data_IF_860489847887
#
_entry.id   IF_860489847887
#
_cell.length_a   1.000
_cell.length_b   1.000
_cell.length_c   1.000
_cell.angle_alpha   90.00
_cell.angle_beta   90.00
_cell.angle_gamma   90.00
#
_symmetry.space_group_name_H-M   'P 1'
#
loop_
_entity.id
_entity.type
_entity.pdbx_description
1 polymer ?
#
# COMPACT_ATOMS: atom_id res chain seq x y z
N UNK A 1 4.26 27.69 6.01
CA UNK A 1 4.25 26.30 6.98
C UNK A 1 5.27 25.08 7.05
N UNK A 2 5.32 24.68 5.49
CA UNK A 2 6.40 23.88 4.90
C UNK A 2 7.17 24.63 4.28
N UNK A 3 8.85 24.45 4.52
CA UNK A 3 9.79 25.11 3.48
C UNK A 3 10.38 23.84 2.31
N UNK A 4 11.33 24.21 1.59
CA UNK A 4 11.26 23.80 0.25
C UNK A 4 12.21 22.26 1.13
N UNK A 5 12.97 22.58 1.56
CA UNK A 5 13.68 21.64 2.70
C UNK A 5 13.10 20.92 3.49
N UNK A 6 12.01 21.45 4.10
CA UNK A 6 11.23 20.11 4.84
C UNK A 6 10.60 19.37 4.12
N UNK A 7 10.09 19.54 3.02
CA UNK A 7 9.32 18.81 2.32
C UNK A 7 10.33 17.88 1.35
N UNK A 8 11.43 18.11 0.87
CA UNK A 8 12.77 17.52 0.56
C UNK A 8 13.12 16.38 2.01
N UNK A 9 13.04 16.40 3.24
CA UNK A 9 13.29 15.61 3.76
C UNK A 9 12.20 14.85 4.27
N UNK A 10 10.80 15.06 3.99
CA UNK A 10 9.46 13.79 4.53
C UNK A 10 10.03 13.67 2.98
N UNK A 11 9.91 13.97 1.95
CA UNK A 11 10.03 12.84 0.48
C UNK A 11 10.93 12.27 -0.24
N UNK A 12 11.99 12.70 0.11
CA UNK A 12 13.32 11.35 -0.54
C UNK A 12 13.19 10.41 0.53
N UNK A 13 12.80 10.71 2.02
CA UNK A 13 13.01 8.91 2.42
C UNK A 13 11.62 8.29 1.96
N UNK A 14 10.90 8.89 1.71
CA UNK A 14 9.61 8.06 1.79
C UNK A 14 9.46 7.33 0.11
N UNK A 15 10.77 7.95 -0.88
CA UNK A 15 10.94 7.45 -2.15
C UNK A 15 11.48 6.20 -2.28
N UNK A 16 12.39 6.35 -1.04
CA UNK A 16 13.58 5.14 -0.73
C UNK A 16 12.82 4.17 -0.02
N UNK A 17 11.56 4.23 0.76
CA UNK A 17 10.91 3.45 1.70
C UNK A 17 10.16 2.69 0.51
N UNK A 18 9.20 3.22 -0.41
CA UNK A 18 8.51 3.01 -1.07
C UNK A 18 9.49 1.98 -2.54
N UNK A 19 10.57 2.65 -2.91
CA UNK A 19 11.73 1.63 -3.21
C UNK A 19 12.14 0.01 -2.76
N UNK A 20 12.37 0.20 -1.52
CA UNK A 20 12.41 -0.69 -0.73
C UNK A 20 11.71 -2.18 -0.29
N UNK A 21 10.51 -1.33 -0.41
CA UNK A 21 9.35 -2.20 -0.35
C UNK A 21 8.84 -2.89 -1.38
N UNK A 22 9.01 -1.91 -2.54
CA UNK A 22 9.02 -3.24 -4.21
C UNK A 22 10.10 -4.09 -4.45
N UNK A 23 11.60 -3.38 -4.15
CA UNK A 23 12.70 -4.39 -4.34
C UNK A 23 12.95 -5.46 -3.52
N UNK A 24 12.57 -5.19 -2.19
CA UNK A 24 12.25 -6.82 -1.20
C UNK A 24 11.43 -7.37 -1.76
N UNK A 25 10.02 -7.19 -2.23
CA UNK A 25 9.12 -8.69 -2.54
C UNK A 25 9.83 -9.20 -3.76
N UNK A 26 10.40 -8.36 -4.68
CA UNK A 26 11.22 -9.57 -5.74
C UNK A 26 12.10 -10.73 -5.11
N UNK A 27 13.15 -9.98 -3.79
CA UNK A 27 13.94 -11.22 -3.35
C UNK A 27 12.99 -11.78 -2.67
N UNK A 28 12.23 -11.82 -1.92
CA UNK A 28 11.59 -12.11 -1.28
C UNK A 28 11.03 -13.81 -2.23
N UNK A 29 10.52 -13.05 -3.48
CA UNK A 29 9.74 -14.24 -4.59
C UNK A 29 11.19 -15.02 -4.94
N UNK A 30 12.32 -14.60 -5.21
CA UNK A 30 13.15 -15.17 -5.64
C UNK A 30 13.87 -16.59 -4.44
N UNK A 31 13.91 -15.60 -3.08
CA UNK A 31 13.99 -16.74 -2.21
C UNK A 31 13.30 -17.68 -2.29
N UNK A 32 11.95 -17.55 -2.19
CA UNK A 32 11.27 -18.72 -1.63
C UNK A 32 11.44 -19.95 -3.60
N UNK A 33 11.48 -19.38 -4.42
CA UNK A 33 12.06 -20.11 -5.61
C UNK A 33 12.66 -21.11 -5.45
N UNK A 34 14.02 -21.58 -4.61
CA UNK A 34 14.69 -22.18 -4.02
C UNK A 34 14.01 -23.15 -2.79
N UNK A 35 13.42 -23.08 -2.57
CA UNK A 35 12.37 -23.96 -1.51
C UNK A 35 11.56 -24.91 -2.62
N UNK A 36 11.45 -24.72 -3.89
CA UNK A 36 10.24 -26.07 -4.83
C UNK A 36 9.20 -25.42 -5.31
N UNK A 37 8.71 -26.06 -6.03
CA UNK A 37 7.19 -25.06 -6.53
C UNK A 37 6.30 -25.32 -5.78
N UNK A 38 6.15 -26.29 -4.88
CA UNK A 38 4.65 -26.29 -4.25
C UNK A 38 5.17 -25.31 -2.95
N UNK A 39 6.42 -24.70 -2.58
CA UNK A 39 6.57 -23.75 -1.67
C UNK A 39 6.43 -21.97 -2.27
N UNK A 40 6.73 -22.01 -3.64
CA UNK A 40 6.54 -20.93 -4.25
C UNK A 40 4.90 -20.81 -4.15
N UNK A 41 3.99 -21.78 -4.67
CA UNK A 41 2.80 -21.92 -4.66
C UNK A 41 1.46 -21.57 -3.76
N UNK A 42 2.28 -22.33 -2.18
CA UNK A 42 1.84 -21.89 -1.07
C UNK A 42 1.91 -20.82 -0.31
N UNK A 43 3.25 -20.14 -0.84
CA UNK A 43 3.86 -18.60 -0.14
C UNK A 43 2.59 -17.66 -0.82
N UNK A 44 2.47 -17.77 -2.41
CA UNK A 44 1.81 -17.09 -3.22
C UNK A 44 0.41 -16.99 -3.02
N UNK A 45 -0.01 -18.01 -2.17
CA UNK A 45 -1.62 -18.18 -2.07
C UNK A 45 -1.51 -17.37 -0.82
N UNK A 46 -0.65 -17.34 0.37
CA UNK A 46 -0.95 -16.82 1.62
C UNK A 46 -0.73 -15.17 1.62
N UNK A 47 0.29 -14.49 0.60
CA UNK A 47 0.74 -13.26 0.07
C UNK A 47 -0.34 -12.78 -0.25
N UNK A 48 -1.98 -13.31 -1.02
CA UNK A 48 -2.71 -12.61 -1.45
C UNK A 48 -3.79 -12.29 -0.02
N UNK A 49 -3.62 -12.92 0.63
CA UNK A 49 -4.31 -12.86 1.85
C UNK A 49 -3.85 -11.80 2.29
N UNK A 50 -2.49 -11.82 2.56
CA UNK A 50 -1.66 -10.88 3.30
C UNK A 50 -1.78 -9.58 3.19
N UNK A 51 -1.79 -9.64 1.65
CA UNK A 51 -1.53 -8.10 1.15
C UNK A 51 -3.18 -7.68 1.46
N UNK A 52 -4.13 -8.19 1.18
CA UNK A 52 -4.84 -7.76 1.84
C UNK A 52 -5.57 -7.49 2.78
N UNK A 53 -5.43 -7.94 3.93
CA UNK A 53 -4.58 -7.44 5.42
C UNK A 53 -3.96 -6.38 5.65
N UNK A 54 -2.70 -6.40 5.07
CA UNK A 54 -1.45 -5.16 4.83
C UNK A 54 -2.26 -3.88 4.45
N UNK A 55 -3.19 -4.20 3.21
CA UNK A 55 -3.71 -2.93 2.57
C UNK A 55 -4.89 -2.37 3.55
N UNK A 56 -5.81 -3.14 4.19
CA UNK A 56 -6.45 -2.69 5.38
C UNK A 56 -6.16 -2.03 6.40
N UNK A 57 -4.76 -2.91 6.85
CA UNK A 57 -4.05 -1.92 8.12
C UNK A 57 -3.23 -0.69 7.92
N UNK A 58 -2.93 -0.54 6.68
CA UNK A 58 -2.49 0.48 6.12
C UNK A 58 -3.02 1.75 5.91
N UNK A 59 -4.86 1.35 5.48
CA UNK A 59 -5.56 2.67 5.68
C UNK A 59 -5.99 3.05 7.10
N UNK A 60 -6.36 1.94 8.08
CA UNK A 60 -6.41 2.56 9.33
C UNK A 60 -5.31 3.25 10.07
N UNK A 61 -3.93 3.16 9.99
CA UNK A 61 -2.99 3.70 9.97
C UNK A 61 -2.87 5.18 9.17
N UNK A 62 -3.70 5.35 8.39
CA UNK A 62 -3.81 6.29 7.33
C UNK A 62 -4.14 7.28 8.13
N UNK A 63 -5.67 6.57 8.60
CA UNK A 63 -6.42 7.26 8.96
C UNK A 63 -6.21 8.03 10.56
N UNK A 64 -5.40 7.03 11.29
CA UNK A 64 -4.87 7.74 12.41
C UNK A 64 -3.46 8.90 12.25
N UNK A 65 -2.65 8.52 11.07
CA UNK A 65 -1.97 9.88 10.70
C UNK A 65 -2.59 11.14 10.55
N UNK A 66 -3.51 10.79 9.78
CA UNK A 66 -4.53 12.24 9.31
C UNK A 66 -5.11 12.58 10.82
N UNK A 67 -5.68 11.99 11.65
CA UNK A 67 -6.19 12.78 13.30
C UNK A 67 -5.14 13.22 13.68
N UNK A 68 -3.87 12.53 13.76
CA UNK A 68 -2.36 13.21 14.41
C UNK A 68 -1.57 14.47 13.70
N UNK A 69 -2.27 14.25 12.22
CA UNK A 69 -1.36 15.32 11.74
C UNK A 69 -2.38 17.08 11.89
N UNK A 70 -3.92 17.04 11.67
CA UNK A 70 -4.53 17.73 12.12
C UNK A 70 -4.56 18.09 13.09
N UNK A 71 -4.30 17.24 14.66
CA UNK A 71 -4.02 17.57 15.64
C UNK A 71 -2.62 18.76 15.72
N UNK A 72 -1.79 18.38 15.43
CA UNK A 72 -0.43 18.74 15.28
C UNK A 72 -0.46 20.51 14.29
N UNK A 73 -1.37 20.39 13.31
CA UNK A 73 -1.68 21.71 12.32
C UNK A 73 -2.57 22.45 13.55
N UNK A 74 -3.31 22.27 14.17
CA UNK A 74 -4.03 22.93 15.29
C UNK A 74 -3.44 23.19 16.85
N UNK A 75 -1.82 23.05 16.83
CA UNK A 75 -1.18 22.86 17.84
C UNK A 75 -1.32 22.47 18.95
N UNK A 76 -2.29 21.71 19.70
CA UNK A 76 -3.28 20.65 20.37
C UNK A 76 -2.24 19.72 20.54
N UNK A 77 -0.69 19.51 20.99
CA UNK A 77 -0.24 18.49 20.85
C UNK A 77 -0.41 17.57 22.37
N UNK A 78 -1.38 17.50 22.82
CA UNK A 78 -1.79 16.71 24.18
C UNK A 78 -2.84 16.08 23.37
N UNK A 79 -3.47 16.43 22.10
CA UNK A 79 -4.82 15.35 21.46
C UNK A 79 -3.96 14.57 20.77
N UNK A 80 -2.91 15.19 19.96
CA UNK A 80 -1.71 14.75 18.85
C UNK A 80 -1.14 13.16 19.77
N UNK A 81 -0.68 13.39 20.89
CA UNK A 81 -0.18 12.60 21.83
C UNK A 81 -1.08 10.98 22.18
N UNK A 82 -2.39 11.82 22.45
CA UNK A 82 -3.60 10.58 22.76
C UNK A 82 -4.09 10.07 21.06
N UNK A 83 -3.86 10.80 20.23
CA UNK A 83 -4.12 9.90 19.17
C UNK A 83 -3.41 9.16 18.51
N UNK A 84 -1.82 9.31 18.69
CA UNK A 84 -1.22 8.14 18.78
C UNK A 84 -0.95 6.97 19.57
N UNK A 85 -1.20 7.29 20.98
CA UNK A 85 -2.07 6.08 21.46
C UNK A 85 -3.09 5.28 21.03
N UNK A 86 -4.58 5.95 20.82
CA UNK A 86 -5.19 5.56 20.44
C UNK A 86 -4.92 4.56 18.68
N UNK A 87 -4.24 5.24 18.45
CA UNK A 87 -4.30 4.75 16.92
C UNK A 87 -3.41 3.12 17.70
N UNK A 88 -2.43 3.14 18.12
CA UNK A 88 -1.61 1.67 18.27
C UNK A 88 -2.50 1.01 18.97
N UNK A 89 -3.53 1.10 19.87
CA UNK A 89 -4.31 0.71 20.61
C UNK A 89 -5.26 0.03 19.06
N UNK A 90 -5.94 0.54 18.87
CA UNK A 90 -6.80 -0.25 17.63
C UNK A 90 -6.19 -0.99 16.82
N UNK A 91 -4.69 -0.53 16.55
CA UNK A 91 -4.00 -1.70 15.75
C UNK A 91 -3.49 -2.59 16.07
N UNK A 92 -3.16 -2.46 17.28
CA UNK A 92 -2.37 -3.89 17.87
C UNK A 92 -4.11 -4.84 18.29
N UNK A 93 -5.12 -4.05 18.38
CA UNK A 93 -6.47 -4.99 19.16
C UNK A 93 -7.00 -5.46 17.71
N UNK A 94 -7.11 -4.81 16.59
CA UNK A 94 -7.69 -5.81 15.13
C UNK A 94 -6.42 -6.32 14.69
N UNK A 95 -5.36 -6.14 14.81
CA UNK A 95 -4.48 -6.99 14.48
C UNK A 95 -4.09 -8.31 14.74
N UNK A 96 -4.50 -7.96 15.81
CA UNK A 96 -4.13 -9.09 17.32
C UNK A 96 -5.95 -10.13 17.05
N UNK A 97 -6.91 -9.56 16.82
CA UNK A 97 -8.04 -9.96 16.54
C UNK A 97 -8.01 -10.85 14.85
N UNK A 98 -6.68 -10.50 13.90
CA UNK A 98 -6.65 -11.18 12.65
C UNK A 98 -6.05 -12.30 13.26
N UNK A 99 -4.87 -12.18 13.68
CA UNK A 99 -4.45 -13.05 14.30
C UNK A 99 -5.20 -14.26 14.92
N UNK A 100 -5.72 -14.18 15.60
CA UNK A 100 -6.56 -15.23 16.20
C UNK A 100 -7.68 -15.72 15.04
N UNK A 101 -8.15 -14.85 14.17
CA UNK A 101 -8.97 -15.56 13.30
C UNK A 101 -8.15 -16.75 12.09
N UNK A 102 -7.35 -15.71 12.02
CA UNK A 102 -6.19 -16.56 11.11
C UNK A 102 -5.78 -17.85 11.79
N UNK A 103 -5.08 -17.89 13.03
CA UNK A 103 -4.73 -19.10 13.41
C UNK A 103 -5.66 -19.80 13.42
N UNK A 104 -6.78 -19.89 14.08
CA UNK A 104 -8.51 -20.62 13.87
C UNK A 104 -8.78 -21.65 12.67
N UNK A 105 -9.19 -20.47 11.66
CA UNK A 105 -9.55 -20.27 10.88
C UNK A 105 -8.82 -21.10 9.33
N UNK A 106 -7.02 -21.27 9.69
CA UNK A 106 -6.10 -21.37 8.68
C UNK A 106 -6.33 -22.58 7.66
N UNK A 107 -6.84 -23.60 8.28
CA UNK A 107 -7.16 -25.03 6.85
C UNK A 107 -8.87 -24.11 6.30
N UNK A 108 -9.41 -23.79 6.89
CA UNK A 108 -10.65 -22.96 6.49
C UNK A 108 -10.77 -21.95 5.40
N UNK A 109 -9.84 -20.81 5.94
CA UNK A 109 -9.52 -19.77 5.00
C UNK A 109 -9.24 -20.49 3.34
N UNK A 110 -8.06 -21.37 3.75
CA UNK A 110 -7.48 -21.21 2.65
C UNK A 110 -8.50 -22.41 1.39
N UNK A 111 -9.24 -23.37 2.27
CA UNK A 111 -10.11 -23.86 1.41
C UNK A 111 -10.97 -23.46 1.14
N UNK A 112 -11.34 -21.79 1.88
CA UNK A 112 -12.91 -20.87 1.41
C UNK A 112 -12.60 -20.20 0.23
N UNK A 113 -10.98 -19.85 0.11
CA UNK A 113 -10.33 -18.97 -0.77
C UNK A 113 -10.04 -19.35 -2.27
N UNK A 114 -9.39 -20.61 -2.35
CA UNK A 114 -8.62 -21.41 -2.86
C UNK A 114 -9.41 -22.46 -3.79
N UNK A 115 -10.22 -22.88 -2.53
CA UNK A 115 -11.01 -24.68 -3.15
C UNK A 115 -10.02 -25.53 -2.70
N UNK A 116 -10.37 -26.71 -3.92
CA UNK A 116 -9.31 -27.84 -3.47
C UNK A 116 -7.99 -27.43 -4.21
N UNK A 117 -6.88 -27.88 -3.82
CA UNK A 117 -5.99 -27.49 -4.17
C UNK A 117 -4.37 -28.69 -3.99
N UNK A 118 -3.63 -28.86 -4.44
CA UNK A 118 -2.57 -29.94 -3.95
C UNK A 118 -2.11 -29.94 -2.84
N UNK A 119 -2.18 -31.11 -2.23
CA UNK A 119 -1.90 -31.53 -0.94
C UNK A 119 -0.33 -30.95 -0.53
N UNK A 120 0.64 -30.93 -1.35
CA UNK A 120 1.90 -30.40 -1.01
C UNK A 120 1.77 -29.17 -0.71
N UNK A 121 1.10 -28.42 -1.65
CA UNK A 121 0.53 -26.59 -1.63
C UNK A 121 -0.29 -26.04 -0.88
N UNK A 122 -0.74 -27.11 -0.33
CA UNK A 122 -2.11 -27.05 1.23
C UNK A 122 -1.45 -26.92 2.27
N UNK A 123 -0.09 -28.04 2.32
CA UNK A 123 0.80 -28.27 3.63
C UNK A 123 1.31 -26.81 3.51
N UNK A 124 2.06 -26.60 2.67
CA UNK A 124 3.12 -25.26 2.46
C UNK A 124 2.50 -23.86 2.75
N UNK A 125 1.24 -24.09 2.02
CA UNK A 125 0.31 -22.56 2.86
C UNK A 125 0.01 -22.78 3.80
N UNK A 126 -0.50 -23.67 4.44
CA UNK A 126 -1.03 -23.46 5.80
C UNK A 126 0.21 -23.28 6.77
N UNK A 127 1.10 -24.24 6.63
CA UNK A 127 2.77 -23.32 7.78
C UNK A 127 2.84 -22.25 7.54
N UNK A 128 3.27 -22.09 6.09
CA UNK A 128 3.86 -20.34 5.84
C UNK A 128 2.52 -19.34 6.52
N UNK A 129 1.09 -19.49 6.71
CA UNK A 129 0.14 -18.47 6.98
C UNK A 129 -0.03 -18.69 8.87
N UNK A 130 0.19 -19.87 9.19
CA UNK A 130 0.09 -19.79 10.54
C UNK A 130 1.46 -19.33 11.40
N UNK A 131 2.62 -19.28 10.52
CA UNK A 131 3.62 -18.43 11.23
C UNK A 131 3.48 -17.31 10.72
N UNK A 132 2.92 -16.89 9.91
CA UNK A 132 2.92 -15.47 9.35
C UNK A 132 1.75 -14.50 9.73
N UNK A 133 0.71 -15.35 10.53
CA UNK A 133 -0.85 -14.83 10.98
C UNK A 133 -0.09 -14.12 12.67
N UNK A 134 0.81 -14.81 13.06
CA UNK A 134 1.79 -14.26 14.50
C UNK A 134 2.03 -13.45 14.64
N UNK A 135 2.96 -12.99 12.93
CA UNK A 135 3.39 -11.27 12.99
C UNK A 135 2.41 -10.28 13.28
N UNK A 136 1.04 -10.88 12.22
CA UNK A 136 0.09 -9.44 12.10
C UNK A 136 -0.37 -8.61 13.01
N UNK A 137 -0.02 -8.78 14.75
CA UNK A 137 0.26 -7.75 15.29
C UNK A 137 1.49 -6.78 15.63
N UNK A 138 2.83 -7.61 15.23
CA UNK A 138 3.71 -6.81 15.30
C UNK A 138 3.71 -5.90 13.85
N UNK A 139 3.09 -6.46 12.84
CA UNK A 139 3.02 -5.19 11.41
C UNK A 139 1.92 -4.39 11.68
N UNK A 140 0.84 -4.90 12.46
CA UNK A 140 0.34 -3.44 12.79
C UNK A 140 0.80 -2.35 13.63
N UNK A 141 1.30 -2.63 14.73
CA UNK A 141 1.77 -1.66 15.59
C UNK A 141 3.17 -0.78 14.70
N UNK A 142 4.17 -1.92 13.67
CA UNK A 142 4.91 -1.32 12.83
C UNK A 142 4.19 -0.31 11.86
N UNK A 143 3.51 -0.68 10.93
CA UNK A 143 2.45 0.78 10.21
C UNK A 143 1.49 1.74 10.96
N UNK A 144 0.90 1.22 12.17
CA UNK A 144 0.71 2.68 13.05
C UNK A 144 1.86 3.55 13.47
N UNK A 145 2.93 3.04 13.79
CA UNK A 145 3.96 4.03 13.98
C UNK A 145 4.89 4.69 13.21
N UNK A 146 5.18 3.79 11.75
CA UNK A 146 5.59 4.30 10.40
C UNK A 146 4.74 5.20 10.27
N UNK A 147 3.34 5.64 10.43
CA UNK A 147 2.65 6.45 10.10
C UNK A 147 2.66 7.78 10.81
N UNK A 148 2.40 7.34 12.30
CA UNK A 148 2.94 8.42 12.80
C UNK A 148 4.03 9.33 13.20
N UNK A 149 5.10 8.60 12.24
CA UNK A 149 6.25 9.38 12.63
C UNK A 149 6.09 10.18 11.38
N UNK A 150 5.66 9.67 10.15
CA UNK A 150 5.36 10.74 8.78
C UNK A 150 4.63 11.46 9.32
N UNK A 151 3.91 11.48 9.72
CA UNK A 151 2.48 12.57 10.08
C UNK A 151 2.81 13.46 10.55
N UNK A 152 3.77 13.23 11.44
CA UNK A 152 4.93 14.82 12.19
C UNK A 152 6.17 15.02 10.87
N UNK A 153 6.35 14.44 10.07
CA UNK A 153 7.18 14.91 9.18
C UNK A 153 8.42 14.24 9.01
N UNK A 154 8.69 12.98 10.31
CA UNK A 154 10.10 12.40 10.16
C UNK A 154 9.78 11.00 9.90
N UNK A 155 9.68 11.45 8.54
CA UNK A 155 9.52 9.76 7.17
C UNK A 155 11.28 9.31 7.33
N UNK A 156 12.34 9.85 7.96
CA UNK A 156 14.01 9.22 7.84
C UNK A 156 13.65 7.78 9.25
N UNK A 157 12.65 8.08 9.66
CA UNK A 157 12.56 6.87 10.90
C UNK A 157 12.31 6.03 9.98
N UNK A 158 10.73 5.93 9.68
CA UNK A 158 10.25 5.80 9.26
C UNK A 158 10.82 4.13 7.65
N UNK A 159 11.55 5.02 6.89
CA UNK A 159 12.57 4.55 5.63
C UNK A 159 13.56 3.97 6.76
N UNK A 160 14.17 4.10 7.95
CA UNK A 160 15.63 3.48 8.27
C UNK A 160 14.57 2.64 8.84
N UNK A 161 13.63 2.47 9.99
CA UNK A 161 13.12 0.62 10.22
C UNK A 161 12.89 -0.10 9.00
N UNK A 162 11.85 0.09 8.33
CA UNK A 162 11.76 -0.17 7.07
C UNK A 162 13.26 -1.42 6.22
N UNK A 163 13.90 -0.13 6.12
CA UNK A 163 15.01 -0.80 5.54
C UNK A 163 16.06 -2.17 6.57
N UNK A 164 15.92 -1.68 8.34
CA UNK A 164 16.25 -2.90 9.09
C UNK A 164 15.47 -3.69 8.95
N UNK A 165 14.07 -3.41 8.92
CA UNK A 165 13.28 -4.93 9.22
C UNK A 165 13.71 -5.63 7.66
N UNK A 166 13.55 -5.13 6.56
CA UNK A 166 14.01 -6.09 5.13
C UNK A 166 15.38 -6.47 5.37
N UNK A 167 16.15 -5.98 5.93
CA UNK A 167 17.89 -6.60 5.99
C UNK A 167 17.55 -7.71 7.01
N UNK A 168 17.07 -7.75 7.89
CA UNK A 168 16.61 -8.91 8.59
C UNK A 168 15.79 -9.82 7.76
N UNK A 169 14.83 -9.86 7.28
CA UNK A 169 13.97 -10.51 6.76
C UNK A 169 15.35 -11.01 5.40
N UNK A 170 16.05 -10.54 4.70
CA UNK A 170 16.80 -10.97 3.78
C UNK A 170 17.51 -11.88 4.68
N UNK A 171 18.46 -11.27 5.31
CA UNK A 171 19.54 -12.44 6.16
C UNK A 171 18.84 -13.24 6.45
N UNK A 172 17.87 -13.41 7.00
CA UNK A 172 17.10 -14.29 7.99
C UNK A 172 16.56 -15.37 6.52
N UNK A 173 16.10 -14.78 5.82
CA UNK A 173 15.41 -16.04 4.63
C UNK A 173 17.07 -16.68 4.42
N UNK A 174 18.07 -15.98 4.05
CA UNK A 174 19.23 -16.65 3.63
C UNK A 174 19.43 -17.73 4.19
N UNK A 175 19.58 -17.08 5.75
CA UNK A 175 20.13 -18.00 6.78
C UNK A 175 19.19 -19.95 7.25
N UNK A 176 17.73 -19.35 7.44
CA UNK A 176 16.66 -20.55 7.13
C UNK A 176 16.75 -20.91 6.11
N UNK A 177 16.69 -20.91 5.46
CA UNK A 177 16.42 -21.72 3.77
C UNK A 177 18.11 -22.42 3.54
N UNK A 178 19.02 -21.66 3.36
CA UNK A 178 20.35 -22.04 2.72
C UNK A 178 21.03 -22.73 4.40
N UNK A 179 21.18 -22.58 5.60
CA UNK A 179 22.33 -23.13 6.53
C UNK A 179 21.07 -24.19 7.38
N UNK A 180 19.74 -23.68 7.84
CA UNK A 180 18.83 -24.71 8.16
C UNK A 180 18.18 -25.44 7.57
N UNK A 181 17.97 -25.74 6.39
CA UNK A 181 17.21 -25.98 5.53
C UNK A 181 15.58 -26.45 5.81
N UNK A 182 15.23 -25.54 6.49
CA UNK A 182 13.65 -25.08 6.85
C UNK A 182 12.47 -24.68 5.71
N UNK A 183 13.19 -24.82 4.50
CA UNK A 183 12.20 -24.18 3.05
C UNK A 183 11.32 -23.34 3.70
N UNK A 184 9.67 -23.19 3.41
CA UNK A 184 8.62 -22.37 4.14
C UNK A 184 8.53 -21.72 5.27
N UNK A 185 8.69 -22.86 6.28
CA UNK A 185 9.18 -22.22 7.76
C UNK A 185 9.98 -21.34 7.68
N UNK A 186 10.70 -21.90 7.32
CA UNK A 186 12.16 -20.80 7.42
C UNK A 186 12.00 -18.98 7.00
N UNK A 187 11.56 -18.82 6.05
CA UNK A 187 11.40 -18.13 5.02
C UNK A 187 9.65 -17.12 5.85
N UNK A 188 8.94 -17.34 6.68
CA UNK A 188 7.63 -17.13 7.40
C UNK A 188 8.53 -17.11 8.67
N UNK A 189 9.27 -17.27 9.29
CA UNK A 189 9.85 -17.59 10.52
C UNK A 189 11.08 -15.78 10.15
N UNK A 190 11.76 -16.08 9.21
CA UNK A 190 12.21 -14.44 8.64
C UNK A 190 11.71 -13.44 8.56
N UNK A 191 10.45 -13.35 7.94
CA UNK A 191 9.17 -12.52 8.36
C UNK A 191 8.75 -12.19 9.66
N UNK A 192 8.50 -13.27 10.39
CA UNK A 192 7.85 -13.01 11.76
C UNK A 192 9.13 -12.55 12.32
N UNK A 193 10.28 -12.72 12.51
CA UNK A 193 11.48 -11.87 13.58
C UNK A 193 11.92 -10.40 13.31
N UNK A 194 11.96 -9.97 11.44
CA UNK A 194 11.87 -8.82 10.98
C UNK A 194 11.21 -7.81 11.88
N UNK A 195 9.49 -8.22 11.67
CA UNK A 195 8.66 -7.85 11.96
C UNK A 195 8.37 -7.51 13.80
N UNK A 196 9.08 -8.37 14.29
CA UNK A 196 9.19 -8.24 15.79
C UNK A 196 9.67 -7.32 16.14
N UNK A 197 11.34 -7.54 15.62
CA UNK A 197 12.32 -6.24 15.63
C UNK A 197 11.85 -4.83 14.97
N UNK A 198 10.97 -4.77 14.38
CA UNK A 198 10.92 -3.26 13.42
C UNK A 198 9.75 -2.43 14.34
N UNK A 199 8.51 -3.66 15.04
CA UNK A 199 7.84 -3.19 16.27
C UNK A 199 8.54 -2.60 17.93
N UNK A 200 9.41 -3.26 17.63
CA UNK A 200 10.22 -2.84 19.15
C UNK A 200 10.87 -1.94 18.80
N UNK A 201 11.42 -1.32 17.98
CA UNK A 201 12.29 -0.13 17.14
C UNK A 201 11.60 0.93 17.73
N UNK A 202 10.31 0.46 17.11
CA UNK A 202 9.33 1.74 16.47
C UNK A 202 8.86 2.20 18.19
N UNK A 203 8.39 1.12 18.49
CA UNK A 203 7.33 1.74 19.76
C UNK A 203 8.71 2.20 21.04
N UNK A 204 9.93 1.75 20.61
CA UNK A 204 10.91 2.10 21.91
C UNK A 204 11.20 3.61 21.07
N UNK A 205 11.14 4.03 19.97
CA UNK A 205 11.74 5.25 19.50
C UNK A 205 10.34 6.42 20.09
N UNK A 206 8.94 6.02 19.61
CA UNK A 206 7.84 6.24 20.52
C UNK A 206 7.94 7.08 22.01
N UNK A 207 8.68 6.08 23.00
CA UNK A 207 8.67 6.23 24.44
C UNK A 207 10.13 7.37 24.21
N UNK A 208 10.85 7.23 23.72
CA UNK A 208 11.93 8.38 23.52
C UNK A 208 11.96 9.55 22.93
N UNK A 209 11.32 9.74 21.99
CA UNK A 209 11.03 10.92 20.92
C UNK A 209 10.68 11.66 22.17
N UNK A 210 11.25 13.08 22.06
CA UNK A 210 10.21 14.36 22.99
C UNK A 210 10.01 14.49 21.58
N UNK A 211 8.79 14.33 20.90
CA UNK A 211 8.16 14.79 19.57
C UNK A 211 6.31 14.79 20.34
N UNK A 212 5.65 15.07 19.08
CA UNK A 212 4.31 15.29 19.96
C UNK A 212 3.79 14.10 19.49
N UNK A 213 4.28 12.82 19.43
CA UNK A 213 3.87 11.51 19.25
C UNK A 213 4.37 10.89 20.18
N UNK A 214 5.14 11.60 21.03
CA UNK A 214 5.37 10.58 22.49
C UNK A 214 4.42 10.34 23.78
N UNK A 215 4.25 8.66 23.49
CA UNK A 215 3.35 8.40 24.57
C UNK A 215 4.59 8.31 25.79
N UNK A 216 3.52 8.91 27.15
CA UNK A 216 4.46 8.74 28.48
C UNK A 216 3.90 7.70 29.70
N UNK A 217 2.50 7.48 29.67
CA UNK A 217 1.67 7.17 30.22
C UNK A 217 0.89 5.68 29.51
N UNK A 218 0.81 5.01 30.05
CA UNK A 218 -0.45 4.18 30.04
C UNK A 218 -2.00 4.95 29.90
N UNK A 219 -2.16 6.04 30.31
CA UNK A 219 -3.55 6.61 30.18
C UNK A 219 -3.72 7.09 28.61
N UNK A 220 -2.68 7.45 28.07
CA UNK A 220 -2.51 7.38 26.46
C UNK A 220 -3.05 5.83 25.38
N UNK A 221 -2.82 4.92 26.35
CA UNK A 221 -3.78 3.82 25.89
C UNK A 221 -5.16 3.91 25.98
N UNK A 222 -5.60 4.08 27.20
CA UNK A 222 -6.92 3.62 27.69
C UNK A 222 -7.76 4.21 26.36
N UNK A 223 -8.88 3.35 25.85
CA UNK A 223 -9.48 3.32 24.90
C UNK A 223 -10.41 5.27 25.36
N UNK A 224 -10.49 5.74 24.17
CA UNK A 224 -11.10 7.04 23.86
C UNK A 224 -12.12 7.28 22.89
N UNK A 225 -13.51 6.57 22.90
CA UNK A 225 -14.58 6.46 21.94
C UNK A 225 -14.50 7.73 21.57
N UNK A 226 -14.23 8.67 21.42
CA UNK A 226 -14.49 10.09 20.69
C UNK A 226 -12.73 10.20 19.44
N UNK A 227 -12.00 9.69 20.05
CA UNK A 227 -10.98 10.00 18.99
C UNK A 227 -10.73 8.31 18.44
N UNK A 228 -11.42 7.50 18.54
CA UNK A 228 -12.07 6.47 17.60
C UNK A 228 -12.44 6.54 16.44
N UNK A 229 -13.42 7.33 17.18
CA UNK A 229 -14.67 7.64 15.85
C UNK A 229 -13.86 8.28 14.88
N UNK A 230 -13.17 9.26 15.74
CA UNK A 230 -12.56 10.22 14.88
C UNK A 230 -11.41 9.38 13.40
N UNK A 231 -10.46 8.63 13.93
CA UNK A 231 -9.37 7.64 13.26
C UNK A 231 -10.31 7.08 11.96
N UNK A 232 -11.60 6.23 12.79
CA UNK A 232 -12.21 5.32 12.24
C UNK A 232 -13.20 5.61 11.20
N UNK A 233 -13.59 6.84 11.19
CA UNK A 233 -14.29 7.73 9.53
C UNK A 233 -13.14 7.94 8.76
N UNK A 234 -11.68 7.83 8.67
CA UNK A 234 -11.23 7.96 7.75
C UNK A 234 -10.86 6.84 7.32
N UNK A 235 -10.15 5.80 8.60
CA UNK A 235 -9.64 4.73 8.50
C UNK A 235 -10.34 3.86 7.54
N UNK A 236 -11.47 3.25 8.01
CA UNK A 236 -12.42 2.12 8.18
C UNK A 236 -13.04 2.33 6.23
N UNK A 237 -13.44 3.87 5.90
CA UNK A 237 -13.65 3.96 4.14
C UNK A 237 -12.78 3.76 3.27
N UNK A 238 -11.52 4.42 3.83
CA UNK A 238 -10.03 3.61 3.06
C UNK A 238 -10.25 2.09 3.02
N UNK A 239 -10.00 1.19 4.17
CA UNK A 239 -10.03 0.17 4.17
C UNK A 239 -10.79 -0.25 3.25
N UNK A 240 -12.00 0.08 3.54
CA UNK A 240 -12.89 -1.29 2.52
C UNK A 240 -12.78 -0.06 1.15
N UNK A 241 -12.09 1.06 0.47
CA UNK A 241 -12.03 1.49 -0.99
C UNK A 241 -10.59 0.28 -1.14
N UNK A 242 -9.84 0.17 -0.28
CA UNK A 242 -8.64 -0.91 -0.68
C UNK A 242 -9.09 -2.40 -0.84
N UNK A 243 -10.09 -2.99 0.12
CA UNK A 243 -10.16 -3.80 0.11
C UNK A 243 -10.76 -4.40 -0.94
N UNK A 244 -12.28 -3.58 -1.73
CA UNK A 244 -12.62 -3.64 -2.71
C UNK A 244 -12.13 -3.52 -4.19
N UNK A 245 -11.26 -2.55 -3.91
CA UNK A 245 -10.26 -3.09 -5.02
C UNK A 245 -9.23 -3.78 -5.12
N UNK A 246 -8.71 -4.54 -3.90
CA UNK A 246 -8.19 -5.73 -4.42
C UNK A 246 -9.42 -7.03 -4.67
N UNK A 247 -10.40 -6.89 -4.74
CA UNK A 247 -11.07 -7.99 -4.94
C UNK A 247 -11.65 -8.10 -6.47
N UNK A 248 -11.91 -6.31 -6.69
CA UNK A 248 -11.72 -6.05 -8.48
C UNK A 248 -10.73 -6.05 -9.24
N UNK A 249 -9.56 -6.31 -8.36
CA UNK A 249 -8.30 -6.84 -9.13
C UNK A 249 -8.27 -8.26 -9.09
N UNK A 250 -8.83 -8.98 -8.63
CA UNK A 250 -8.97 -10.47 -8.83
C UNK A 250 -9.73 -11.04 -9.57
N UNK A 251 -11.13 -10.19 -9.33
CA UNK A 251 -12.08 -10.37 -10.88
C UNK A 251 -11.60 -10.40 -12.10
N UNK A 252 -10.99 -8.69 -12.23
CA UNK A 252 -9.79 -8.68 -14.06
C UNK A 252 -8.83 -9.82 -14.32
N UNK A 253 -8.12 -10.40 -13.03
CA UNK A 253 -7.15 -11.13 -12.93
C UNK A 253 -7.71 -12.57 -13.30
N UNK A 254 -9.05 -13.12 -12.84
CA UNK A 254 -9.85 -14.01 -13.43
C UNK A 254 -9.59 -13.90 -14.96
N UNK A 255 -10.47 -13.10 -15.63
CA UNK A 255 -10.71 -12.86 -16.70
C UNK A 255 -9.54 -12.77 -17.81
N UNK A 256 -8.18 -12.24 -17.11
CA UNK A 256 -7.21 -12.30 -17.97
C UNK A 256 -6.60 -13.77 -18.04
N UNK A 257 -6.60 -15.12 -17.15
CA UNK A 257 -6.56 -16.11 -17.35
C UNK A 257 -7.26 -17.10 -18.37
N UNK A 258 -8.55 -16.37 -18.79
CA UNK A 258 -9.33 -17.10 -19.97
C UNK A 258 -8.32 -16.67 -21.43
N UNK A 259 -7.38 -15.86 -21.66
CA UNK A 259 -6.66 -14.94 -22.57
C UNK A 259 -5.52 -16.45 -22.92
N UNK A 260 -5.30 -17.30 -21.90
CA UNK A 260 -4.09 -18.15 -22.80
C UNK A 260 -2.65 -17.60 -22.03
N UNK A 261 -1.97 -18.49 -21.86
CA UNK A 261 -0.80 -18.70 -20.67
C UNK A 261 0.20 -17.21 -20.91
N UNK A 262 0.09 -17.16 -22.56
CA UNK A 262 1.11 -15.73 -22.93
C UNK A 262 0.69 -14.52 -22.70
N UNK A 263 -0.95 -14.60 -22.13
CA UNK A 263 -1.51 -13.41 -21.80
C UNK A 263 -1.34 -13.05 -20.68
N UNK A 264 -1.34 -13.92 -19.52
CA UNK A 264 -1.19 -14.27 -18.20
C UNK A 264 0.34 -13.86 -18.11
N UNK A 265 1.43 -14.49 -18.56
CA UNK A 265 2.95 -14.27 -18.47
C UNK A 265 3.18 -12.51 -18.94
N UNK A 266 2.59 -11.68 -19.94
CA UNK A 266 2.45 -10.17 -20.43
C UNK A 266 2.11 -9.78 -19.54
N UNK A 267 0.81 -9.77 -18.86
CA UNK A 267 -0.09 -8.79 -17.41
C UNK A 267 1.05 -8.72 -16.54
N UNK A 268 1.59 -10.63 -15.93
CA UNK A 268 2.40 -10.34 -14.90
C UNK A 268 3.91 -9.45 -14.97
N UNK A 269 4.28 -9.72 -15.85
CA UNK A 269 5.40 -8.74 -16.11
C UNK A 269 5.58 -7.75 -16.07
N UNK A 270 4.92 -6.93 -16.88
CA UNK A 270 3.73 -5.68 -17.15
C UNK A 270 3.67 -5.16 -16.35
N UNK A 271 2.79 -5.57 -14.82
CA UNK A 271 2.62 -5.18 -13.50
C UNK A 271 3.63 -4.81 -12.69
N UNK A 272 4.38 -6.25 -12.69
CA UNK A 272 5.87 -6.02 -12.16
C UNK A 272 6.20 -4.86 -12.23
N UNK A 273 6.97 -4.87 -13.56
CA UNK A 273 7.49 -3.52 -14.84
C UNK A 273 6.82 -1.99 -13.80
N UNK A 274 5.94 -2.22 -13.84
CA UNK A 274 4.75 -0.43 -13.79
C UNK A 274 4.78 -0.48 -12.39
N UNK A 275 5.13 -1.34 -11.48
CA UNK A 275 4.99 -0.71 -9.89
C UNK A 275 5.94 0.41 -9.82
N UNK A 276 7.52 -0.34 -10.00
CA UNK A 276 8.10 0.88 -9.79
C UNK A 276 8.02 2.35 -10.97
N UNK A 277 7.56 2.21 -11.38
CA UNK A 277 7.17 3.71 -12.12
C UNK A 277 6.26 4.25 -11.22
N UNK A 278 5.66 3.92 -10.68
CA UNK A 278 4.63 4.36 -9.32
C UNK A 278 4.93 5.10 -8.23
N UNK A 279 6.39 4.57 -7.94
CA UNK A 279 6.77 4.81 -6.88
C UNK A 279 7.13 6.23 -5.83
N UNK A 280 7.47 7.09 -7.05
CA UNK A 280 6.98 8.80 -6.83
C UNK A 280 6.16 9.52 -6.47
N UNK A 281 4.48 8.78 -7.32
CA UNK A 281 3.28 9.36 -6.78
C UNK A 281 2.80 8.98 -5.44
N UNK A 282 3.32 7.46 -5.01
CA UNK A 282 3.17 6.65 -3.75
C UNK A 282 3.70 7.37 -2.47
N UNK A 283 4.54 8.17 -3.15
CA UNK A 283 5.67 8.53 -1.88
C UNK A 283 4.75 10.14 -1.68
N UNK A 284 4.58 10.56 -2.62
CA UNK A 284 4.05 12.45 -2.55
C UNK A 284 2.76 12.13 -1.84
N UNK A 285 2.02 10.95 -2.30
CA UNK A 285 0.21 10.52 -1.94
C UNK A 285 1.21 10.69 -0.16
N UNK A 286 1.86 9.94 0.34
CA UNK A 286 2.12 9.80 2.13
C UNK A 286 2.36 11.21 2.44
N UNK A 287 3.35 11.79 1.63
CA UNK A 287 3.80 13.04 2.12
C UNK A 287 2.78 14.40 1.91
N UNK A 288 1.09 13.99 1.23
CA UNK A 288 -0.15 15.09 1.35
C UNK A 288 -0.54 14.41 2.61
N UNK A 289 -0.55 13.44 2.84
CA UNK A 289 -1.12 13.31 4.13
C UNK A 289 -0.65 13.97 5.40
N UNK A 290 0.43 14.29 5.44
CA UNK A 290 1.50 14.90 6.99
C UNK A 290 1.02 16.71 6.31
N UNK A 291 1.53 16.98 5.05
CA UNK A 291 1.48 18.06 4.83
C UNK A 291 0.29 18.87 4.45
N UNK A 292 -1.24 18.74 3.63
CA UNK A 292 -2.12 19.13 4.06
C UNK A 292 -2.64 18.43 5.42
N UNK A 293 -2.44 17.61 6.37
CA UNK A 293 -3.64 17.12 7.66
C UNK A 293 -3.43 18.35 8.42
N UNK A 294 -1.68 18.92 8.35
CA UNK A 294 -1.14 19.60 8.99
C UNK A 294 -1.89 21.39 8.83
N UNK A 295 -1.76 21.40 7.36
CA UNK A 295 -2.64 22.87 6.93
C UNK A 295 -4.15 23.07 7.71
N UNK A 296 -4.86 21.99 7.30
CA UNK A 296 -6.51 21.91 7.78
C UNK A 296 -6.24 21.87 9.01
N UNK A 297 -5.83 20.96 9.73
CA UNK A 297 -5.70 21.38 11.35
C UNK A 297 -4.95 22.91 11.90
N UNK A 298 -4.15 23.34 11.02
CA UNK A 298 -4.52 24.81 11.37
C UNK A 298 -5.50 25.81 10.61
N UNK A 299 -6.32 25.71 10.56
CA UNK A 299 -7.46 26.24 9.65
C UNK A 299 -6.70 26.91 8.48
N UNK A 300 -5.93 26.27 7.92
CA UNK A 300 -5.07 27.51 6.52
C UNK A 300 -5.31 26.24 5.27
N UNK A 301 -7.03 26.70 4.94
CA UNK A 301 -7.53 25.80 3.51
C UNK A 301 -6.34 26.55 2.43
N UNK A 302 -6.09 27.91 1.97
CA UNK A 302 -5.45 28.25 1.09
C UNK A 302 -4.04 27.94 1.28
N UNK A 303 -3.58 27.62 1.96
CA UNK A 303 -2.04 26.65 2.04
C UNK A 303 -2.11 25.29 2.25
N UNK A 304 -3.06 24.54 1.84
CA UNK A 304 -3.49 23.45 1.65
C UNK A 304 -3.56 23.39 0.56
N UNK A 305 -4.32 24.07 -0.26
CA UNK A 305 -4.60 24.03 -1.87
C UNK A 305 -3.14 24.39 -2.44
N UNK A 306 -2.23 25.32 -1.72
CA UNK A 306 -1.45 25.63 -2.57
C UNK A 306 -0.32 24.09 -2.33
N UNK A 307 0.20 23.58 -1.40
CA UNK A 307 0.63 22.79 -1.15
C UNK A 307 0.09 21.55 -1.99
N UNK A 308 -1.09 21.20 -1.90
CA UNK A 308 -1.78 19.87 -2.87
C UNK A 308 -1.05 20.38 -4.29
N UNK A 309 -1.46 21.55 -4.48
CA UNK A 309 -0.81 22.12 -6.49
C UNK A 309 0.85 21.73 -6.66
N UNK A 310 1.63 22.14 -5.30
CA UNK A 310 2.73 22.03 -5.56
C UNK A 310 3.52 20.52 -5.47
N UNK A 311 2.65 20.18 -4.42
CA UNK A 311 2.72 18.46 -4.36
C UNK A 311 2.27 17.56 -5.53
N UNK A 312 1.74 17.85 -6.09
CA UNK A 312 0.87 17.48 -7.43
C UNK A 312 1.83 17.45 -8.91
N UNK A 313 2.73 18.90 -8.44
CA UNK A 313 3.41 19.07 -9.76
C UNK A 313 4.82 18.20 -9.38
N UNK A 314 4.73 18.05 -8.21
CA UNK A 314 6.50 17.12 -7.87
C UNK A 314 6.25 15.56 -8.12
N UNK A 315 4.75 15.43 -7.85
CA UNK A 315 4.33 14.30 -8.55
C UNK A 315 4.47 13.76 -9.83
N UNK A 316 3.72 14.68 -10.98
CA UNK A 316 3.66 14.71 -12.23
C UNK A 316 5.60 14.30 -12.90
N UNK A 317 6.43 15.57 -12.03
CA UNK A 317 7.63 15.61 -12.76
C UNK A 317 7.98 14.40 -12.07
N UNK A 318 7.70 13.69 -11.12
CA UNK A 318 8.70 12.35 -10.77
C UNK A 318 8.09 10.76 -11.40
N UNK A 319 6.70 11.12 -11.90
CA UNK A 319 6.04 9.88 -12.36
C UNK A 319 6.47 10.15 -14.12
N UNK A 320 6.75 11.03 -14.59
CA UNK A 320 7.59 11.46 -16.08
C UNK A 320 8.56 10.81 -16.08
N UNK A 321 9.61 11.11 -15.26
CA UNK A 321 10.73 10.77 -15.04
C UNK A 321 10.95 9.41 -14.92
N UNK A 322 10.21 8.72 -13.74
CA UNK A 322 9.83 7.27 -14.07
C UNK A 322 9.61 6.39 -14.87
N UNK A 323 8.37 7.27 -15.60
CA UNK A 323 8.07 6.74 -17.10
C UNK A 323 8.79 6.58 -18.23
N UNK A 324 9.16 7.89 -18.71
CA UNK A 324 10.81 7.73 -19.60
C UNK A 324 11.98 6.77 -19.05
N UNK A 325 12.61 6.61 -17.86
CA UNK A 325 13.23 5.36 -17.55
C UNK A 325 12.79 4.54 -17.72
N UNK A 326 11.16 3.72 -17.54
CA UNK A 326 10.83 2.78 -17.87
C UNK A 326 10.33 2.51 -19.34
N UNK A 327 10.21 3.44 -20.03
CA UNK A 327 9.85 3.11 -21.60
C UNK A 327 11.49 2.89 -22.12
N UNK A 328 12.62 3.47 -21.86
CA UNK A 328 13.93 3.20 -22.10
C UNK A 328 14.72 1.82 -21.66
N UNK A 329 14.07 1.19 -20.79
CA UNK A 329 14.80 -0.25 -20.23
C UNK A 329 13.85 -1.27 -20.12
N UNK A 330 12.02 -1.08 -20.64
CA UNK A 330 11.38 -1.69 -21.18
C UNK A 330 11.86 -2.79 -21.27
N UNK A 331 12.85 -2.49 -22.94
CA UNK A 331 12.82 -4.03 -24.09
C UNK A 331 13.86 -4.67 -23.12
N UNK A 332 15.02 -4.31 -22.20
CA UNK A 332 16.40 -5.29 -21.55
C UNK A 332 15.25 -5.80 -20.12
N UNK A 333 14.44 -5.28 -19.73
CA UNK A 333 14.04 -5.90 -18.81
C UNK A 333 13.10 -6.85 -18.94
N UNK A 334 12.51 -6.67 -20.07
CA UNK A 334 11.54 -7.61 -20.29
C UNK A 334 12.17 -9.06 -20.50
N UNK A 335 12.98 -8.61 -21.07
CA UNK A 335 13.91 -9.82 -22.19
C UNK A 335 14.61 -10.71 -21.06
N UNK A 336 15.00 -9.90 -19.90
CA UNK A 336 15.15 -10.78 -18.59
C UNK A 336 14.43 -12.32 -18.54
N UNK A 337 13.15 -11.58 -18.26
CA UNK A 337 12.00 -12.78 -17.92
C UNK A 337 11.98 -14.20 -19.13
N UNK A 338 12.74 -14.26 -20.02
CA UNK A 338 12.67 -15.14 -21.21
C UNK A 338 11.60 -15.38 -21.91
N UNK A 339 10.69 -15.18 -21.87
CA UNK A 339 9.06 -14.68 -22.63
C UNK A 339 8.81 -15.14 -24.13
N UNK A 340 7.94 -15.94 -24.41
CA UNK A 340 7.65 -16.68 -25.69
C UNK A 340 7.39 -15.21 -26.01
N UNK A 341 8.06 -14.57 -28.01
CA UNK A 341 8.03 -14.07 -28.71
C UNK A 341 6.41 -13.18 -28.70
N UNK A 342 5.15 -13.83 -28.25
CA UNK A 342 3.94 -13.29 -28.59
C UNK A 342 3.69 -12.49 -26.97
N UNK A 343 4.21 -13.04 -25.73
CA UNK A 343 3.83 -12.55 -24.80
C UNK A 343 5.27 -11.18 -24.56
N UNK A 344 5.98 -11.49 -24.26
CA UNK A 344 7.28 -9.80 -25.29
C UNK A 344 6.70 -8.92 -25.73
N UNK A 345 5.87 -9.08 -26.85
CA UNK A 345 5.68 -7.97 -27.94
C UNK A 345 4.37 -7.13 -27.06
N UNK A 346 3.14 -8.54 -26.24
CA UNK A 346 2.40 -8.27 -25.65
C UNK A 346 2.88 -7.12 -24.44
N UNK A 347 3.52 -7.83 -23.52
CA UNK A 347 4.35 -7.24 -23.13
C UNK A 347 4.92 -5.99 -22.58
N UNK A 348 5.43 -5.96 -23.89
CA UNK A 348 6.04 -4.41 -24.25
C UNK A 348 4.89 -3.27 -24.57
N UNK A 349 3.93 -3.61 -25.38
CA UNK A 349 3.02 -3.19 -25.66
C UNK A 349 1.77 -2.83 -24.58
N UNK A 350 1.51 -3.48 -23.51
CA UNK A 350 1.07 -2.99 -22.04
C UNK A 350 1.89 -1.78 -21.50
N UNK A 351 3.41 -2.07 -21.14
CA UNK A 351 4.23 -0.88 -20.39
C UNK A 351 4.36 0.08 -21.04
N UNK A 352 4.35 -0.02 -22.74
CA UNK A 352 4.19 1.43 -23.30
C UNK A 352 3.47 2.58 -23.33
N UNK A 353 2.12 1.68 -23.37
CA UNK A 353 0.72 2.03 -23.23
C UNK A 353 0.49 2.53 -22.01
N UNK A 354 0.73 2.18 -20.72
CA UNK A 354 1.06 2.71 -19.44
C UNK A 354 1.82 3.47 -19.63
N UNK A 355 2.89 3.63 -19.83
CA UNK A 355 3.60 4.26 -19.67
C UNK A 355 3.50 6.04 -20.31
N UNK A 356 2.69 5.87 -21.32
CA UNK A 356 2.00 6.92 -21.95
C UNK A 356 0.72 7.93 -21.24
N UNK A 357 0.29 6.84 -20.84
CA UNK A 357 -1.23 7.24 -20.30
C UNK A 357 -0.79 7.74 -18.54
N UNK A 358 -0.08 6.71 -18.23
CA UNK A 358 -0.18 7.22 -16.41
C UNK A 358 0.91 8.88 -16.21
N UNK A 359 1.61 8.63 -17.33
CA UNK A 359 2.08 10.63 -17.18
C UNK A 359 0.81 11.34 -16.77
N UNK A 360 -0.12 10.75 -17.65
CA UNK A 360 -1.42 12.08 -17.61
C UNK A 360 -2.78 11.75 -16.42
N UNK A 361 -3.03 10.68 -16.08
CA UNK A 361 -4.15 10.28 -15.25
C UNK A 361 -3.47 10.01 -14.17
N UNK A 362 -2.75 9.15 -13.88
CA UNK A 362 -2.23 8.66 -12.83
C UNK A 362 -2.11 9.21 -11.57
N UNK A 363 -1.54 10.27 -11.25
CA UNK A 363 -1.26 11.09 -10.32
C UNK A 363 -2.53 11.77 -9.85
N UNK A 364 -3.32 11.72 -10.50
CA UNK A 364 -4.63 12.56 -10.49
C UNK A 364 -5.61 11.47 -9.47
N UNK A 365 -5.38 10.43 -10.06
CA UNK A 365 -5.71 9.07 -10.03
C UNK A 365 -5.77 8.46 -8.34
N UNK A 366 -4.66 8.65 -8.47
CA UNK A 366 -4.29 7.88 -6.89
C UNK A 366 -3.26 8.75 -6.19
N UNK A 367 -2.63 9.77 -6.00
CA UNK A 367 -2.01 10.78 -5.30
C UNK A 367 -2.66 12.10 -5.00
N UNK A 368 -3.86 12.17 -5.72
CA UNK A 368 -4.48 13.74 -5.46
C UNK A 368 -5.75 12.84 -4.09
N UNK A 369 -6.09 11.76 -4.11
CA UNK A 369 -7.30 11.23 -3.42
C UNK A 369 -6.58 11.43 -1.48
N UNK A 370 -5.34 11.55 -1.05
CA UNK A 370 -4.73 11.63 -0.49
C UNK A 370 -4.64 12.89 0.56
N UNK A 371 -5.01 13.69 -0.65
CA UNK A 371 -5.06 15.16 -0.49
C UNK A 371 -6.45 15.81 0.10
N UNK A 372 -7.28 14.90 -0.70
CA UNK A 372 -8.67 14.75 0.22
C UNK A 372 -8.64 14.04 1.53
N UNK A 373 -8.58 12.72 1.33
CA UNK A 373 -8.11 12.04 2.91
C UNK A 373 -7.43 12.74 3.94
N UNK A 374 -6.46 13.48 3.58
CA UNK A 374 -5.78 14.29 4.34
C UNK A 374 -6.49 15.41 5.23
N UNK A 375 -7.55 15.74 4.50
CA UNK A 375 -8.73 16.81 5.06
C UNK A 375 -10.14 16.33 5.52
N UNK A 376 -10.27 14.90 5.86
CA UNK A 376 -11.27 14.56 6.28
C UNK A 376 -12.25 13.93 5.18
N UNK A 377 -11.87 13.97 3.78
CA UNK A 377 -13.08 13.61 3.05
C UNK A 377 -12.92 12.12 2.65
N UNK A 378 -12.57 11.32 3.22
CA UNK A 378 -12.35 9.86 2.79
C UNK A 378 -13.61 9.12 2.23
N UNK A 379 -14.96 9.46 2.80
CA UNK A 379 -16.27 9.02 2.15
C UNK A 379 -16.06 9.09 0.92
N UNK A 380 -16.09 10.33 0.39
CA UNK A 380 -16.00 10.79 -1.34
C UNK A 380 -15.27 10.04 -2.12
N UNK A 381 -13.58 9.65 -1.67
CA UNK A 381 -12.43 9.02 -2.12
C UNK A 381 -12.90 7.39 -2.75
N UNK A 382 -13.63 6.92 -1.26
CA UNK A 382 -14.01 5.45 -1.25
C UNK A 382 -15.06 5.57 -2.39
N UNK A 383 -16.40 6.38 -1.93
CA UNK A 383 -17.81 5.88 -3.18
C UNK A 383 -17.16 6.55 -4.60
N UNK A 384 -16.10 7.25 -4.43
CA UNK A 384 -15.81 7.53 -6.04
C UNK A 384 -15.00 5.93 -6.50
N UNK A 385 -14.36 5.57 -5.71
CA UNK A 385 -13.27 4.65 -6.26
C UNK A 385 -13.76 3.12 -6.13
N UNK A 386 -14.25 2.81 -5.19
CA UNK A 386 -15.69 1.56 -5.62
C UNK A 386 -16.31 1.66 -6.70
N UNK A 387 -17.37 2.64 -6.88
CA UNK A 387 -18.11 3.21 -8.33
C UNK A 387 -17.30 2.82 -9.65
N UNK A 388 -16.13 3.42 -9.84
CA UNK A 388 -15.19 3.60 -10.87
C UNK A 388 -14.72 1.90 -11.02
N UNK A 389 -14.38 1.27 -9.78
CA UNK A 389 -13.69 0.00 -9.73
C UNK A 389 -14.69 -0.99 -10.60
N UNK A 390 -15.63 -0.97 -10.23
CA UNK A 390 -16.93 -2.19 -10.76
C UNK A 390 -17.77 -1.48 -11.78
N UNK A 391 -17.43 -0.24 -12.04
CA UNK A 391 -18.63 0.19 -13.28
C UNK A 391 -17.87 0.03 -14.46
N UNK A 392 -16.63 0.89 -14.23
CA UNK A 392 -15.88 1.15 -15.31
C UNK A 392 -14.62 -0.05 -15.46
N UNK A 393 -13.67 -0.24 -14.24
CA UNK A 393 -12.87 -1.65 -14.40
C UNK A 393 -13.32 -2.63 -15.05
N UNK A 394 -13.76 -2.70 -13.82
CA UNK A 394 -14.65 -4.53 -14.32
C UNK A 394 -15.33 -4.61 -15.29
N UNK A 395 -16.23 -3.55 -15.40
CA UNK A 395 -17.35 -3.86 -15.93
C UNK A 395 -16.71 -3.50 -17.40
N UNK A 396 -15.87 -2.41 -17.97
CA UNK A 396 -15.02 -2.36 -19.58
C UNK A 396 -14.09 -3.79 -19.80
N UNK A 397 -13.34 -3.92 -18.55
CA UNK A 397 -12.62 -4.82 -18.68
C UNK A 397 -13.02 -6.39 -19.69
N UNK A 398 -14.26 -6.81 -19.13
CA UNK A 398 -14.78 -7.88 -19.43
C UNK A 398 -15.46 -7.36 -21.01
N UNK A 399 -16.06 -6.35 -21.48
CA UNK A 399 -16.88 -5.65 -22.52
C UNK A 399 -15.56 -5.82 -23.24
N UNK A 400 -14.17 -5.05 -23.24
CA UNK A 400 -13.47 -4.55 -24.45
C UNK A 400 -12.90 -5.75 -24.02
N UNK A 401 -11.81 -6.27 -23.42
CA UNK A 401 -11.01 -7.79 -23.21
C UNK A 401 -11.71 -9.04 -23.78
N UNK A 402 -13.06 -9.00 -22.71
CA UNK A 402 -13.37 -10.43 -23.06
C UNK A 402 -14.36 -9.99 -24.59
N UNK A 403 -15.79 -9.52 -24.57
CA UNK A 403 -16.91 -9.31 -25.77
C UNK A 403 -16.50 -8.69 -26.82
N UNK A 404 -15.56 -8.11 -27.02
CA UNK A 404 -14.87 -7.19 -28.01
C UNK A 404 -13.67 -7.74 -28.59
N UNK A 405 -13.34 -8.99 -27.77
CA UNK A 405 -11.99 -10.05 -28.04
C UNK A 405 -10.75 -9.39 -28.22
N UNK A 406 -10.37 -8.14 -27.47
CA UNK A 406 -8.96 -7.35 -27.46
C UNK A 406 -8.14 -7.75 -26.53
N UNK A 407 -8.43 -9.31 -25.75
CA UNK A 407 -7.64 -9.89 -24.82
C UNK A 407 -7.38 -9.21 -23.66
N UNK A 408 -5.91 -9.07 -23.30
CA UNK A 408 -5.27 -8.34 -22.26
C UNK A 408 -5.14 -7.01 -22.49
N UNK A 409 -5.08 -6.13 -23.47
CA UNK A 409 -4.79 -4.99 -24.09
C UNK A 409 -6.01 -4.17 -23.89
N UNK A 410 -7.53 -4.71 -23.97
CA UNK A 410 -8.83 -4.76 -23.46
C UNK A 410 -8.82 -4.37 -22.35
N UNK A 411 -8.31 -5.38 -21.37
CA UNK A 411 -8.14 -5.10 -19.39
C UNK A 411 -7.90 -4.03 -19.22
N UNK A 412 -6.53 -3.53 -20.24
CA UNK A 412 -5.96 -2.40 -19.34
C UNK A 412 -6.77 -1.19 -19.94
N UNK A 413 -7.39 -1.08 -21.29
CA UNK A 413 -8.12 0.21 -21.58
C UNK A 413 -8.87 0.15 -20.43
N UNK A 414 -9.71 -0.74 -20.19
CA UNK A 414 -10.10 -1.08 -18.76
C UNK A 414 -10.05 -0.04 -17.53
N UNK A 415 -8.58 -0.44 -17.44
CA UNK A 415 -8.49 0.18 -16.56
C UNK A 415 -7.65 1.78 -16.40
N UNK A 416 -7.69 2.13 -17.78
CA UNK A 416 -7.23 3.57 -18.00
C UNK A 416 -8.63 4.88 -18.21
N UNK A 417 -9.83 3.57 -18.76
CA UNK A 417 -11.26 4.32 -18.47
C UNK A 417 -11.38 4.53 -16.99
N UNK A 418 -11.62 3.68 -15.92
CA UNK A 418 -11.37 3.65 -14.67
C UNK A 418 -10.47 4.79 -14.12
N UNK A 419 -9.36 5.01 -14.49
CA UNK A 419 -8.15 5.84 -13.78
C UNK A 419 -8.63 7.45 -14.31
N UNK A 420 -9.13 7.71 -15.74
CA UNK A 420 -9.66 8.66 -16.82
C UNK A 420 -10.71 9.50 -15.52
N UNK A 421 -11.95 8.52 -15.40
CA UNK A 421 -13.14 8.97 -14.77
C UNK A 421 -12.73 9.09 -13.01
N UNK A 422 -11.95 8.63 -12.15
CA UNK A 422 -11.11 8.74 -10.97
C UNK A 422 -10.70 10.30 -11.05
N UNK A 423 -9.89 10.13 -11.78
CA UNK A 423 -8.66 11.91 -12.36
C UNK A 423 -9.65 12.66 -12.41
N UNK A 424 -11.05 12.58 -13.47
CA UNK A 424 -11.97 13.83 -13.12
C UNK A 424 -12.99 14.35 -12.19
N UNK A 425 -13.24 13.00 -11.10
CA UNK A 425 -13.75 13.11 -10.32
C UNK A 425 -12.93 13.96 -9.30
N UNK A 426 -12.15 13.54 -9.24
CA UNK A 426 -11.10 13.96 -7.58
C UNK A 426 -10.67 15.67 -8.04
N UNK A 427 -10.26 15.87 -9.53
CA UNK A 427 -9.64 16.68 -10.12
C UNK A 427 -11.00 17.95 -9.70
N UNK A 428 -11.80 17.74 -9.55
CA UNK A 428 -13.47 18.69 -10.05
C UNK A 428 -13.53 18.87 -8.18
N UNK A 429 -13.68 17.23 -7.75
CA UNK A 429 -13.64 17.75 -6.22
C UNK A 429 -12.61 18.66 -5.39
N UNK A 430 -11.66 18.88 -5.80
CA UNK A 430 -9.89 19.36 -5.56
C UNK A 430 -10.28 20.50 -5.53
N UNK A 431 -10.75 21.24 -7.03
CA UNK A 431 -10.95 22.53 -7.71
C UNK A 431 -12.15 23.62 -6.76
N UNK A 432 -13.32 22.21 -6.81
CA UNK A 432 -14.33 23.24 -5.95
C UNK A 432 -13.88 23.54 -4.57
N UNK A 433 -13.01 23.10 -3.92
CA UNK A 433 -12.63 23.67 -2.11
C UNK A 433 -13.47 23.26 -1.63
N UNK A 434 -14.80 22.44 -1.71
CA UNK A 434 -15.57 21.53 -0.78
C UNK A 434 -14.35 20.52 0.41
N UNK A 435 -13.81 20.70 0.17
CA UNK A 435 -12.95 18.97 0.99
C UNK A 435 -12.66 19.98 2.02
N UNK A 436 -11.71 20.92 1.69
CA UNK A 436 -11.10 22.09 2.94
C UNK A 436 -11.92 22.25 4.24
N UNK A 437 -13.25 21.95 3.94
CA UNK A 437 -14.02 22.13 5.14
C UNK A 437 -14.43 21.14 5.98
N UNK A 438 -13.85 19.20 6.07
CA UNK A 438 -14.52 18.31 5.73
C UNK A 438 -13.24 18.27 7.37
N UNK A 439 -12.81 19.08 7.92
CA UNK A 439 -11.80 18.76 9.12
C UNK A 439 -12.32 17.45 9.78
N UNK A 440 -11.23 16.78 11.01
CA UNK A 440 -12.13 15.81 11.44
C UNK A 440 -11.41 16.43 13.08
N UNK A 441 -11.35 17.42 13.56
CA UNK A 441 -10.95 17.87 15.01
C UNK A 441 -11.72 18.81 14.97
#
# INVERSE_FOLDING_TARGET
MFTSKDLKKLIIPLIFEQLLAVSVGFVDTFMVSIAGEAAVSGVALVDNISNLLIQILSALATGGAVVCSQYLGSRNINMSKKSAGQLIFIMSTLSSLLMVISLIGNHGIINFIFGKIEKDVFESASIYFYITAISYPFLGVYNAGAALFRSIGNSKISMNTSLIMNIINICGNALFIFVFDMGVAGVALATLISRIISAIIIIGLMFRAESAIRIKAYKDFLPSPSIIKKILSIGLPSGLENGMFQIGKLSVSSLVSTFGTAAIAANSVANSVTMFANIPGNAIGMAMITVIGQCIGAKKPDEAKRYGKKLMFIAYAGILATNIVMTIVAVPVVGLFHLSPEATKTGLSLIHCFSIVAIFIWPLSFTMPNALRAAGDAKYTMMVSIFSMWAFRVGSSYLLGGTLGLGVLGVWFGMFIDWGFRSLAFLIRFIRGKWTQKAVI
#
